data_IF_660419235247
#
_entry.id   IF_660419235247
#
_cell.length_a   1.000
_cell.length_b   1.000
_cell.length_c   1.000
_cell.angle_alpha   90.00
_cell.angle_beta   90.00
_cell.angle_gamma   90.00
#
_symmetry.space_group_name_H-M   'P 1'
#
loop_
_entity.id
_entity.type
_entity.pdbx_description
1 polymer ?
#
# COMPACT_ATOMS: atom_id res chain seq x y z
N UNK A 1 16.82 5.65 -16.32
CA UNK A 1 16.04 6.50 -15.89
C UNK A 1 15.01 6.16 -15.43
N UNK A 2 14.54 6.12 -13.75
CA UNK A 2 13.45 5.73 -12.61
C UNK A 2 12.55 6.94 -12.83
N UNK A 3 11.41 6.71 -13.37
CA UNK A 3 10.27 7.91 -13.32
C UNK A 3 8.80 7.22 -12.26
N UNK A 4 8.29 8.76 -11.53
CA UNK A 4 7.07 8.47 -10.33
C UNK A 4 6.16 8.85 -10.84
N UNK A 5 5.37 7.85 -10.26
CA UNK A 5 3.62 7.83 -11.00
C UNK A 5 3.38 7.93 -12.25
N UNK A 6 3.56 6.64 -12.88
CA UNK A 6 3.66 6.48 -14.14
C UNK A 6 2.25 6.37 -14.87
N UNK A 7 2.18 6.40 -16.11
CA UNK A 7 1.10 5.62 -16.84
C UNK A 7 0.61 4.57 -17.43
N UNK A 8 -0.08 3.76 -17.94
CA UNK A 8 -0.46 2.63 -18.90
C UNK A 8 0.77 2.27 -19.68
N UNK A 9 0.80 3.15 -20.88
CA UNK A 9 1.84 2.86 -22.17
C UNK A 9 3.46 3.08 -21.34
N UNK A 10 4.08 4.19 -20.21
CA UNK A 10 4.91 3.81 -19.59
C UNK A 10 5.50 2.53 -18.47
N UNK A 11 4.62 2.07 -18.06
CA UNK A 11 4.13 0.63 -17.60
C UNK A 11 4.70 -0.47 -18.16
N UNK A 12 3.88 -0.43 -19.60
CA UNK A 12 3.73 -1.50 -20.83
C UNK A 12 5.11 -1.34 -21.57
N UNK A 13 5.88 -0.27 -21.76
CA UNK A 13 7.36 -0.13 -22.55
C UNK A 13 8.09 0.03 -21.81
N UNK A 14 8.01 -0.06 -19.89
CA UNK A 14 9.05 0.01 -19.08
C UNK A 14 9.86 -1.06 -18.72
N UNK A 15 10.86 -1.28 -18.61
CA UNK A 15 12.07 -2.35 -17.48
C UNK A 15 11.49 -2.51 -16.10
N UNK A 16 10.72 -1.99 -15.60
CA UNK A 16 10.54 -2.10 -13.90
C UNK A 16 8.70 -1.67 -13.32
N UNK A 17 8.07 -2.21 -12.80
CA UNK A 17 7.24 -1.31 -12.07
C UNK A 17 7.25 -1.83 -10.69
N UNK A 18 7.70 -0.57 -10.06
CA UNK A 18 7.99 -0.74 -8.14
C UNK A 18 7.18 -0.36 -7.31
N UNK A 19 6.47 -0.58 -6.85
CA UNK A 19 5.26 -0.25 -5.70
C UNK A 19 5.78 -0.69 -4.10
N UNK A 20 6.21 0.87 -3.88
CA UNK A 20 6.41 0.99 -2.61
C UNK A 20 5.20 1.75 -1.80
N UNK A 21 4.62 0.77 -0.34
CA UNK A 21 3.74 1.62 0.52
C UNK A 21 4.30 1.50 1.57
N UNK A 22 3.91 2.12 2.61
CA UNK A 22 4.62 2.91 3.52
C UNK A 22 3.59 3.84 4.46
N UNK A 23 4.16 4.12 5.32
CA UNK A 23 3.89 5.43 6.76
C UNK A 23 5.14 5.97 6.79
N UNK A 24 5.05 7.47 7.50
CA UNK A 24 6.56 8.03 7.63
C UNK A 24 7.28 7.48 8.17
N UNK A 25 7.14 6.33 9.09
CA UNK A 25 8.13 5.50 9.57
C UNK A 25 8.80 4.72 9.17
N UNK A 26 8.51 4.46 8.02
CA UNK A 26 8.57 2.96 7.08
C UNK A 26 8.04 2.52 6.51
N UNK A 27 8.58 1.55 5.83
CA UNK A 27 7.73 0.80 4.59
C UNK A 27 7.11 -0.04 4.92
N UNK A 28 6.01 -0.59 4.39
CA UNK A 28 5.55 -1.78 5.27
C UNK A 28 4.81 -2.65 3.63
N UNK A 29 5.14 -2.33 2.30
CA UNK A 29 4.79 -3.34 1.72
C UNK A 29 5.82 -2.86 0.34
N UNK A 30 6.28 -4.17 -0.49
CA UNK A 30 6.68 -3.47 -1.78
C UNK A 30 6.10 -4.46 -2.49
N UNK A 31 6.06 -4.11 -3.82
CA UNK A 31 5.50 -5.21 -4.88
C UNK A 31 6.82 -4.44 -6.20
N UNK A 32 7.45 -5.93 -6.76
CA UNK A 32 8.03 -4.84 -8.09
C UNK A 32 8.13 -6.34 -9.10
N UNK A 33 7.80 -5.86 -10.58
CA UNK A 33 7.61 -6.55 -11.71
C UNK A 33 8.85 -6.24 -12.31
N UNK A 34 9.62 -7.19 -12.99
CA UNK A 34 10.69 -6.92 -14.04
C UNK A 34 10.40 -7.66 -15.12
N UNK A 35 10.86 -7.00 -16.22
CA UNK A 35 10.62 -7.60 -17.90
C UNK A 35 12.28 -7.74 -18.16
N UNK A 36 13.41 -7.26 -17.10
CA UNK A 36 14.62 -7.45 -17.47
C UNK A 36 15.18 -8.85 -16.53
N UNK A 37 16.41 -8.94 -16.83
CA UNK A 37 17.01 -10.15 -16.31
C UNK A 37 17.47 -9.60 -14.88
N UNK A 38 17.11 -8.40 -14.68
CA UNK A 38 17.72 -7.70 -12.86
C UNK A 38 17.87 -6.04 -13.36
N UNK A 39 17.97 -6.01 -11.74
CA UNK A 39 18.80 -4.87 -11.83
C UNK A 39 19.82 -4.23 -11.15
N UNK A 40 20.15 -3.09 -11.18
CA UNK A 40 21.26 -2.68 -10.64
C UNK A 40 21.18 -2.18 -9.21
N UNK A 41 22.43 -2.58 -8.34
CA UNK A 41 22.17 -1.91 -6.67
C UNK A 41 21.59 -0.18 -7.14
N UNK A 42 22.52 -0.02 -7.81
CA UNK A 42 22.30 2.14 -7.69
C UNK A 42 20.80 2.39 -8.52
N UNK A 43 20.33 1.46 -9.44
CA UNK A 43 18.56 1.66 -9.85
C UNK A 43 17.85 1.41 -8.55
N UNK A 44 18.01 0.15 -7.87
CA UNK A 44 17.09 -0.15 -6.62
C UNK A 44 17.24 0.90 -5.54
N UNK A 45 18.66 1.64 -5.17
CA UNK A 45 19.19 2.56 -4.41
C UNK A 45 18.37 4.01 -5.10
N UNK A 46 18.24 4.07 -6.41
CA UNK A 46 17.66 5.48 -6.90
C UNK A 46 16.09 5.48 -6.68
N UNK A 47 15.75 4.12 -6.76
CA UNK A 47 13.83 3.99 -6.61
C UNK A 47 13.61 4.34 -5.25
N UNK A 48 14.41 3.88 -4.74
CA UNK A 48 13.97 3.73 -2.98
C UNK A 48 13.25 5.58 -2.39
N UNK A 49 15.39 6.32 -2.51
CA UNK A 49 15.32 7.52 -2.72
C UNK A 49 13.35 8.32 -3.58
N UNK A 50 13.28 8.03 -4.21
CA UNK A 50 12.59 8.48 -5.13
C UNK A 50 11.37 8.21 -4.52
N UNK A 51 11.20 6.87 -4.63
CA UNK A 51 9.23 6.71 -3.70
C UNK A 51 9.48 7.08 -2.29
N UNK A 52 10.71 6.92 -1.75
CA UNK A 52 10.56 7.75 -0.31
C UNK A 52 9.77 9.25 -0.60
N UNK A 53 10.54 9.86 -1.34
CA UNK A 53 10.13 11.10 -1.18
C UNK A 53 8.74 11.70 -1.51
N UNK A 54 8.30 10.61 -2.99
CA UNK A 54 6.67 10.95 -3.22
C UNK A 54 6.06 10.06 -2.15
N UNK A 55 5.97 9.12 -1.58
CA UNK A 55 5.49 8.98 -0.46
C UNK A 55 5.20 10.06 1.04
N UNK A 56 6.13 10.07 0.95
CA UNK A 56 6.00 11.64 2.40
C UNK A 56 5.38 12.80 1.04
N UNK A 57 5.65 12.98 0.39
CA UNK A 57 4.54 14.45 -0.50
C UNK A 57 3.25 13.45 -0.72
N UNK A 58 3.21 12.68 -0.55
CA UNK A 58 1.02 12.34 -0.70
C UNK A 58 1.02 11.77 0.93
N UNK A 59 1.59 11.31 1.65
CA UNK A 59 1.28 11.81 3.30
C UNK A 59 0.98 12.99 3.77
N UNK A 60 1.86 14.40 4.04
CA UNK A 60 1.89 15.35 4.18
C UNK A 60 1.13 16.33 3.15
N UNK A 61 0.80 16.50 1.99
CA UNK A 61 0.04 17.51 0.84
C UNK A 61 -1.35 16.85 0.25
N UNK A 62 -1.30 14.97 0.44
CA UNK A 62 -2.24 14.90 -0.14
C UNK A 62 -3.60 14.44 1.05
N UNK A 63 -2.63 13.62 1.74
CA UNK A 63 -3.85 12.42 2.39
C UNK A 63 -4.28 13.22 3.68
N UNK A 64 -3.23 13.39 4.52
CA UNK A 64 -3.24 14.46 5.78
C UNK A 64 -4.49 15.44 5.90
N UNK A 65 -3.96 16.56 4.88
CA UNK A 65 -4.84 17.83 4.90
C UNK A 65 -6.65 16.67 4.77
N UNK A 66 -7.44 16.12 4.16
CA UNK A 66 -8.14 15.55 3.71
C UNK A 66 -8.31 14.89 5.18
N UNK A 67 -7.82 14.00 5.59
CA UNK A 67 -7.98 12.96 7.11
C UNK A 67 -7.05 12.96 7.33
N UNK A 68 -6.72 13.56 8.90
CA UNK A 68 -5.47 13.47 9.64
C UNK A 68 -5.45 12.06 10.64
N UNK A 69 -6.72 11.72 10.83
CA UNK A 69 -6.82 10.47 11.86
C UNK A 69 -7.86 9.71 11.46
N UNK A 70 -7.72 8.39 11.36
CA UNK A 70 -8.68 7.13 11.20
C UNK A 70 -9.75 7.72 11.76
N UNK A 71 -11.11 7.38 11.41
CA UNK A 71 -12.82 7.61 12.08
C UNK A 71 -12.79 6.58 13.02
N UNK A 72 -13.35 7.53 14.12
CA UNK A 72 -13.77 6.54 15.51
C UNK A 72 -14.32 5.15 15.06
N UNK A 73 -15.42 5.55 13.72
CA UNK A 73 -16.42 4.35 13.94
C UNK A 73 -16.47 4.46 12.14
N UNK A 74 -16.49 2.98 11.83
CA UNK A 74 -16.57 2.56 10.22
C UNK A 74 -17.83 2.84 9.94
N UNK A 75 -18.06 3.23 8.49
CA UNK A 75 -19.02 3.31 7.59
C UNK A 75 -20.17 2.28 8.17
N UNK A 76 -21.20 2.75 7.90
CA UNK A 76 -22.72 1.93 8.24
C UNK A 76 -22.79 1.07 7.40
N UNK A 77 -21.95 1.03 5.53
CA UNK A 77 -21.88 -0.04 4.78
C UNK A 77 -21.03 -0.93 5.17
N UNK A 78 -20.05 -0.75 6.23
CA UNK A 78 -18.61 -1.81 5.98
C UNK A 78 -18.94 -2.72 6.83
N UNK A 79 -18.52 -4.27 6.19
CA UNK A 79 -18.53 -5.04 7.31
C UNK A 79 -18.00 -5.19 8.91
N UNK A 80 -18.68 -5.05 9.40
CA UNK A 80 -18.33 -5.64 10.88
C UNK A 80 -18.05 -7.01 11.44
N UNK A 81 -16.75 -7.36 12.18
CA UNK A 81 -17.09 -8.14 13.02
C UNK A 81 -17.69 -7.82 14.14
N UNK A 82 -18.72 -9.38 14.94
CA UNK A 82 -19.19 -8.98 15.86
C UNK A 82 -18.50 -10.34 16.65
N UNK A 83 -18.39 -10.53 18.03
CA UNK A 83 -17.97 -11.51 18.77
C UNK A 83 -19.18 -11.85 19.82
N UNK A 84 -19.65 -13.15 20.10
CA UNK A 84 -20.33 -13.75 21.08
C UNK A 84 -19.96 -14.41 21.55
N UNK A 85 -20.44 -15.03 22.52
CA UNK A 85 -20.14 -16.35 23.77
C UNK A 85 -21.42 -17.46 23.42
N UNK A 86 -21.11 -18.49 23.02
CA UNK A 86 -22.06 -19.65 22.25
C UNK A 86 -21.87 -21.01 23.54
N UNK A 87 -22.51 -21.41 24.22
CA UNK A 87 -22.45 -22.60 24.60
C UNK A 87 -22.05 -23.68 23.66
N UNK A 88 -21.36 -24.49 24.52
CA UNK A 88 -20.63 -25.53 23.61
C UNK A 88 -21.97 -26.23 22.76
N UNK A 89 -22.79 -26.75 23.39
CA UNK A 89 -23.88 -27.75 22.76
C UNK A 89 -25.19 -26.85 21.73
N UNK A 90 -24.69 -25.64 21.50
CA UNK A 90 -25.08 -24.38 20.72
C UNK A 90 -24.28 -24.55 19.37
N UNK A 91 -22.75 -24.59 19.18
CA UNK A 91 -21.77 -24.32 18.53
C UNK A 91 -21.99 -25.07 16.85
N UNK A 92 -22.91 -25.88 17.35
CA UNK A 92 -23.53 -27.03 15.91
C UNK A 92 -24.77 -26.12 15.22
N UNK A 93 -25.11 -25.45 16.01
CA UNK A 93 -26.88 -24.66 15.29
C UNK A 93 -25.88 -23.07 14.77
N UNK A 94 -25.23 -22.96 14.96
CA UNK A 94 -24.41 -21.88 14.77
C UNK A 94 -23.42 -21.36 13.61
N UNK A 95 -23.11 -22.74 13.20
CA UNK A 95 -22.32 -22.86 12.42
C UNK A 95 -22.79 -23.88 11.06
#
# INVERSE_FOLDING_TARGET
>A
MTMVDIQGLEDFFGDMDFKVAGIKKGITAIQMDLKIHGLTPEIIKEAFAKTHKARNYILDEVMLPVIAEPRPELSKYAPKMLSTIVPVDKIREVI
#
